data_IF_506175539806
#
_entry.id   IF_506175539806
#
_cell.length_a   1.000
_cell.length_b   1.000
_cell.length_c   1.000
_cell.angle_alpha   90.00
_cell.angle_beta   90.00
_cell.angle_gamma   90.00
#
_symmetry.space_group_name_H-M   'P 1'
#
loop_
_entity.id
_entity.type
_entity.pdbx_description
1 polymer ?
#
# COMPACT_ATOMS: atom_id res chain seq x y z
N UNK A 1 5.53 66.18 -15.53
CA UNK A 1 5.13 64.45 -16.00
C UNK A 1 5.80 63.76 -15.62
N UNK A 2 5.53 62.24 -14.77
CA UNK A 2 6.58 61.22 -14.16
C UNK A 2 6.82 60.28 -15.32
N UNK A 3 8.02 60.16 -15.26
CA UNK A 3 8.46 58.82 -16.24
C UNK A 3 7.94 57.78 -16.10
N UNK A 4 7.47 56.89 -16.86
CA UNK A 4 7.14 55.55 -16.80
C UNK A 4 7.92 54.40 -16.29
N UNK A 5 7.64 54.28 -15.17
CA UNK A 5 8.60 52.90 -14.84
C UNK A 5 8.00 51.76 -15.61
N UNK A 6 9.08 50.48 -15.32
CA UNK A 6 8.67 49.40 -16.26
C UNK A 6 7.72 48.51 -14.85
N UNK A 7 7.05 47.95 -15.61
CA UNK A 7 6.72 47.05 -14.66
C UNK A 7 6.95 46.04 -13.88
N UNK A 8 7.43 46.08 -12.68
CA UNK A 8 8.05 44.82 -11.79
C UNK A 8 7.55 43.47 -11.95
N UNK A 9 8.07 42.79 -11.96
CA UNK A 9 8.01 41.16 -12.33
C UNK A 9 7.59 40.50 -11.11
N UNK A 10 6.24 39.47 -11.60
CA UNK A 10 5.19 39.37 -10.26
C UNK A 10 6.09 38.52 -9.39
N UNK A 11 5.88 38.45 -8.35
CA UNK A 11 6.25 37.13 -7.02
C UNK A 11 5.84 36.10 -6.96
N UNK A 12 6.24 34.94 -6.60
CA UNK A 12 5.76 33.75 -6.63
C UNK A 12 4.34 33.61 -5.53
N UNK A 13 3.69 33.51 -6.10
CA UNK A 13 2.21 33.31 -5.21
C UNK A 13 2.11 31.89 -4.64
N UNK A 14 1.64 31.50 -3.00
CA UNK A 14 1.58 30.24 -3.12
C UNK A 14 0.42 29.82 -2.53
N UNK A 15 0.42 29.14 -2.33
CA UNK A 15 -1.00 28.16 -2.08
C UNK A 15 -1.02 27.09 -1.14
N UNK A 16 -2.30 26.76 -0.09
CA UNK A 16 -2.31 26.50 0.89
C UNK A 16 -3.81 25.35 0.92
N UNK A 17 -4.16 24.78 1.33
CA UNK A 17 -5.27 23.68 1.54
C UNK A 17 -5.09 23.67 2.89
N UNK A 18 -6.65 24.21 3.85
CA UNK A 18 -7.06 24.05 5.43
C UNK A 18 -8.02 23.25 5.33
N UNK A 19 -8.16 22.36 6.48
CA UNK A 19 -8.92 21.67 7.47
C UNK A 19 -9.70 22.11 8.53
N UNK A 20 -10.54 22.40 8.92
CA UNK A 20 -10.46 23.70 9.82
C UNK A 20 -9.28 24.81 10.01
N UNK A 21 -9.06 24.82 10.95
CA UNK A 21 -7.43 25.93 11.72
C UNK A 21 -6.12 25.42 10.84
N UNK A 22 -5.98 24.00 10.39
CA UNK A 22 -4.94 22.97 10.24
C UNK A 22 -4.66 23.53 8.88
N UNK A 23 -3.32 23.78 7.97
CA UNK A 23 -2.78 23.52 6.97
C UNK A 23 -2.41 22.28 6.72
N UNK A 24 -3.12 22.01 5.87
CA UNK A 24 -2.76 19.98 5.27
C UNK A 24 -2.30 19.82 3.90
N UNK A 25 -1.96 21.24 3.19
CA UNK A 25 -1.03 21.07 1.87
C UNK A 25 -0.49 22.60 1.78
N UNK A 26 0.69 22.57 1.72
CA UNK A 26 0.91 24.16 0.87
C UNK A 26 2.03 23.91 0.00
N UNK A 27 2.52 24.69 -1.08
CA UNK A 27 2.78 25.53 -2.11
C UNK A 27 3.58 26.38 -1.99
N UNK A 28 4.33 26.45 -1.67
CA UNK A 28 5.58 27.93 -1.45
C UNK A 28 6.90 27.40 -2.16
N UNK A 29 7.39 29.07 -2.65
CA UNK A 29 8.65 29.28 -2.74
C UNK A 29 9.54 29.32 -1.76
N UNK A 30 10.65 28.29 -1.63
CA UNK A 30 11.52 28.63 -0.35
C UNK A 30 12.56 29.86 -0.79
N UNK A 31 13.42 30.11 0.29
CA UNK A 31 14.76 30.50 0.31
C UNK A 31 15.61 30.99 -1.14
N UNK A 32 15.49 29.71 -0.97
CA UNK A 32 16.25 28.63 -2.19
C UNK A 32 15.98 29.25 -3.64
N UNK A 33 14.69 29.80 -4.27
CA UNK A 33 14.07 30.18 -5.28
C UNK A 33 13.26 28.87 -5.52
N UNK A 34 13.42 27.47 -5.23
CA UNK A 34 12.57 26.48 -5.67
C UNK A 34 11.19 26.26 -4.78
N UNK A 35 10.46 26.13 -5.53
CA UNK A 35 8.61 25.55 -5.37
C UNK A 35 9.22 24.36 -4.91
N UNK A 36 8.80 24.36 -3.43
CA UNK A 36 8.31 23.55 -2.44
C UNK A 36 6.92 22.75 -2.44
N UNK A 37 6.51 21.63 -2.55
CA UNK A 37 5.24 21.34 -2.23
C UNK A 37 4.92 20.39 -0.98
N UNK A 38 4.11 20.51 0.37
CA UNK A 38 4.37 20.02 1.28
C UNK A 38 3.06 19.49 1.52
N UNK A 39 3.01 18.13 2.57
CA UNK A 39 1.51 17.57 3.21
C UNK A 39 1.77 17.82 4.77
N UNK A 40 1.10 18.19 5.40
CA UNK A 40 1.18 18.42 6.45
C UNK A 40 0.34 17.02 7.20
N UNK A 41 -0.08 15.80 7.14
CA UNK A 41 -0.49 14.96 8.04
C UNK A 41 -0.92 15.41 9.24
N UNK A 42 -2.19 15.20 9.72
CA UNK A 42 -2.52 15.43 11.43
C UNK A 42 -1.73 14.64 12.19
N UNK A 43 -1.62 14.42 13.13
CA UNK A 43 -1.19 13.49 14.40
C UNK A 43 -1.13 12.18 14.04
N UNK A 44 -3.02 12.14 14.04
CA UNK A 44 -3.75 10.61 14.25
C UNK A 44 -2.91 10.02 12.61
N UNK A 45 -3.36 10.72 11.41
CA UNK A 45 -2.67 10.10 10.31
C UNK A 45 -1.02 9.76 10.20
N UNK A 46 -0.20 10.46 10.91
CA UNK A 46 1.30 9.75 11.17
C UNK A 46 1.37 8.78 12.27
N UNK A 47 0.41 8.82 13.57
CA UNK A 47 0.72 7.88 14.14
C UNK A 47 0.16 6.61 13.63
N UNK A 48 -0.94 6.39 12.74
CA UNK A 48 -1.52 5.26 12.22
C UNK A 48 -0.58 5.08 10.92
N UNK A 49 0.31 5.60 10.07
CA UNK A 49 1.54 5.61 9.29
C UNK A 49 2.30 4.42 10.06
N UNK A 50 2.96 5.19 11.05
CA UNK A 50 3.74 4.49 11.77
C UNK A 50 3.42 3.19 12.39
N UNK A 51 2.15 2.87 12.79
CA UNK A 51 1.83 2.02 13.19
C UNK A 51 1.59 0.59 12.20
N UNK A 52 0.87 1.29 11.10
CA UNK A 52 0.54 0.11 9.76
C UNK A 52 2.02 -0.40 9.32
N UNK A 53 3.52 0.83 9.41
CA UNK A 53 4.20 0.17 8.62
C UNK A 53 5.41 -0.72 9.61
N UNK A 54 4.88 -0.24 10.84
CA UNK A 54 5.78 -1.13 12.33
C UNK A 54 5.01 -2.40 11.90
N UNK A 55 3.84 -2.69 11.92
CA UNK A 55 3.35 -3.85 11.93
C UNK A 55 3.75 -4.66 10.53
N UNK A 56 3.64 -4.06 9.39
CA UNK A 56 4.09 -4.49 8.19
C UNK A 56 5.46 -4.90 8.24
N UNK A 57 6.43 -4.24 8.88
CA UNK A 57 7.58 -4.64 8.98
C UNK A 57 8.16 -5.98 10.77
N UNK A 58 7.09 -5.91 11.52
CA UNK A 58 6.48 -7.29 12.37
C UNK A 58 6.83 -8.77 11.46
N UNK A 59 5.66 -8.53 10.59
CA UNK A 59 4.99 -9.20 9.93
C UNK A 59 5.52 -10.25 8.75
N UNK A 60 5.77 -8.96 7.57
CA UNK A 60 6.78 -9.19 6.79
C UNK A 60 8.29 -10.30 6.78
N UNK A 61 8.88 -10.37 7.72
CA UNK A 61 10.06 -11.53 7.95
C UNK A 61 9.72 -12.93 8.22
N UNK A 62 8.51 -13.11 8.92
CA UNK A 62 7.68 -14.31 9.48
C UNK A 62 7.05 -14.76 8.03
N UNK A 63 7.02 -14.45 6.83
CA UNK A 63 6.44 -14.89 6.00
C UNK A 63 6.87 -16.08 5.82
N UNK A 64 6.33 -17.32 5.31
CA UNK A 64 6.89 -18.60 5.26
C UNK A 64 7.63 -19.46 6.55
N UNK A 65 7.68 -18.63 7.27
CA UNK A 65 8.57 -19.30 9.00
C UNK A 65 6.97 -19.52 9.81
N UNK A 66 7.14 -20.69 10.53
CA UNK A 66 6.11 -20.52 11.35
C UNK A 66 6.60 -20.24 12.93
N UNK A 67 6.11 -19.46 13.61
CA UNK A 67 6.43 -19.44 14.96
C UNK A 67 7.22 -20.92 15.78
N UNK A 68 7.91 -20.79 16.53
CA UNK A 68 8.20 -21.70 16.91
C UNK A 68 7.09 -22.61 18.03
N UNK A 69 6.41 -21.46 19.07
CA UNK A 69 5.27 -22.14 19.75
C UNK A 69 4.19 -22.75 18.82
N UNK A 70 3.61 -21.94 17.81
CA UNK A 70 2.62 -22.23 17.17
C UNK A 70 2.92 -23.67 16.39
N UNK A 71 4.43 -23.47 16.14
CA UNK A 71 4.69 -25.10 15.04
C UNK A 71 4.49 -26.37 15.94
N UNK A 72 5.01 -25.98 17.68
CA UNK A 72 4.58 -27.05 19.07
C UNK A 72 2.97 -27.20 18.93
N UNK A 73 2.37 -26.37 18.47
CA UNK A 73 1.04 -26.44 18.97
C UNK A 73 0.30 -26.89 18.04
N UNK A 74 0.59 -27.19 16.46
CA UNK A 74 0.36 -27.62 15.21
C UNK A 74 0.89 -29.12 15.12
N UNK A 75 1.93 -29.34 16.18
CA UNK A 75 2.43 -30.54 16.48
C UNK A 75 1.44 -31.59 17.71
N UNK A 76 1.07 -30.70 18.55
CA UNK A 76 0.53 -31.16 19.82
C UNK A 76 -0.74 -31.63 18.91
N UNK A 77 -0.83 -30.53 17.75
CA UNK A 77 -2.73 -31.04 17.22
C UNK A 77 -2.75 -32.38 16.29
N UNK A 78 -1.74 -32.52 15.57
CA UNK A 78 -1.49 -33.37 15.02
C UNK A 78 -1.39 -34.85 15.81
N UNK A 79 -0.30 -34.57 17.20
CA UNK A 79 -0.37 -36.00 18.01
C UNK A 79 -1.87 -36.25 18.16
N UNK A 80 -2.34 -35.61 18.95
CA UNK A 80 -3.45 -35.81 19.44
C UNK A 80 -5.23 -36.41 18.34
N UNK A 81 -5.12 -35.48 17.39
CA UNK A 81 -5.92 -36.47 16.23
C UNK A 81 -4.99 -37.71 15.78
N UNK A 82 -4.30 -38.29 15.69
CA UNK A 82 -3.44 -39.78 15.62
C UNK A 82 -3.83 -40.53 17.09
N UNK A 83 -3.95 -39.86 18.17
CA UNK A 83 -4.49 -40.60 19.41
C UNK A 83 -5.40 -40.86 19.58
N UNK A 84 -6.48 -40.06 19.13
CA UNK A 84 -7.69 -40.24 19.12
C UNK A 84 -8.12 -41.15 18.12
N UNK A 85 -7.59 -40.81 17.19
CA UNK A 85 -8.51 -41.76 15.82
C UNK A 85 -7.65 -43.40 15.56
N UNK A 86 -6.54 -43.54 16.25
CA UNK A 86 -6.08 -44.96 16.89
C UNK A 86 -7.15 -45.31 17.76
N UNK A 87 -7.35 -44.59 19.07
CA UNK A 87 -7.96 -45.11 20.39
C UNK A 87 -9.73 -45.71 19.34
N UNK A 88 -9.80 -44.29 18.63
CA UNK A 88 -11.46 -44.81 18.36
C UNK A 88 -10.88 -45.98 17.13
N UNK A 89 -10.66 -46.14 16.37
CA UNK A 89 -9.88 -47.66 15.55
C UNK A 89 -10.14 -49.00 16.71
N UNK A 90 -9.14 -48.97 17.47
CA UNK A 90 -8.81 -49.76 18.39
C UNK A 90 -9.76 -50.15 19.19
N UNK A 91 -10.86 -49.58 19.49
CA UNK A 91 -12.15 -49.62 19.92
C UNK A 91 -13.33 -50.21 19.52
N UNK A 92 -13.44 -50.16 17.85
CA UNK A 92 -14.03 -51.20 17.23
C UNK A 92 -13.25 -52.53 16.75
N UNK A 93 -12.02 -52.57 16.32
CA UNK A 93 -11.09 -53.42 15.33
C UNK A 93 -11.37 -54.71 16.66
N UNK A 94 -10.68 -54.24 18.31
CA UNK A 94 -10.22 -55.50 18.63
C UNK A 94 -11.53 -56.55 19.32
N UNK A 95 -12.56 -55.87 19.74
CA UNK A 95 -14.13 -56.44 19.41
C UNK A 95 -14.23 -57.44 18.67
N UNK A 96 -14.54 -56.57 17.25
CA UNK A 96 -14.56 -57.14 15.86
C UNK A 96 -13.89 -58.20 15.49
N UNK A 97 -12.21 -58.56 16.12
CA UNK A 97 -11.31 -59.79 16.11
C UNK A 97 -11.52 -60.75 16.71
N UNK A 98 -12.29 -60.06 17.61
CA UNK A 98 -12.44 -61.52 19.42
C UNK A 98 -13.90 -62.00 18.57
N UNK A 99 -14.71 -61.00 18.58
CA UNK A 99 -16.15 -62.10 17.85
C UNK A 99 -15.81 -63.48 16.69
N UNK A 100 -14.80 -62.57 15.86
CA UNK A 100 -14.13 -63.47 14.48
C UNK A 100 -13.71 -64.65 15.14
N UNK A 101 -12.62 -64.53 16.12
CA UNK A 101 -12.32 -65.77 16.75
C UNK A 101 -13.34 -66.59 16.98
N UNK A 102 -14.02 -65.83 18.09
CA UNK A 102 -15.33 -66.77 18.77
C UNK A 102 -16.07 -67.59 17.67
N UNK A 103 -16.39 -66.90 17.00
CA UNK A 103 -17.46 -67.45 15.70
C UNK A 103 -16.58 -68.81 15.14
N UNK A 104 -15.70 -68.24 14.47
CA UNK A 104 -14.92 -69.48 14.23
C UNK A 104 -14.53 -70.57 14.97
N UNK A 105 -14.17 -70.35 16.27
CA UNK A 105 -13.67 -71.94 17.16
C UNK A 105 -14.76 -72.51 17.66
N UNK A 106 -16.07 -71.49 18.16
CA UNK A 106 -17.36 -72.30 17.91
C UNK A 106 -17.84 -73.34 16.44
N UNK A 107 -17.51 -72.69 15.44
CA UNK A 107 -17.99 -73.41 14.09
C UNK A 107 -16.83 -74.51 14.07
N UNK A 108 -15.46 -74.80 14.06
CA UNK A 108 -14.81 -75.45 13.25
C UNK A 108 -13.73 -76.56 14.92
N UNK A 109 -14.36 -75.93 16.09
CA UNK A 109 -13.59 -76.51 17.07
C UNK A 109 -11.98 -76.92 17.14
N UNK A 110 -11.48 -76.02 16.07
CA UNK A 110 -9.73 -75.96 16.30
C UNK A 110 -8.98 -74.44 15.20
N UNK A 111 -8.46 -73.46 15.73
CA UNK A 111 -7.84 -72.54 15.05
C UNK A 111 -6.84 -72.74 13.96
N UNK A 112 -6.82 -74.23 13.63
CA UNK A 112 -5.82 -74.80 12.84
C UNK A 112 -6.06 -74.18 11.43
N UNK A 113 -7.00 -74.47 11.05
CA UNK A 113 -7.70 -74.13 9.56
C UNK A 113 -7.23 -73.21 8.77
N UNK A 114 -5.99 -73.32 7.32
CA UNK A 114 -4.86 -72.45 7.29
C UNK A 114 -5.77 -71.15 6.63
N UNK A 115 -7.36 -70.76 5.95
CA UNK A 115 -7.77 -69.95 5.56
C UNK A 115 -8.63 -69.06 6.77
N UNK A 116 -8.41 -69.21 7.51
CA UNK A 116 -8.49 -68.25 8.96
C UNK A 116 -6.84 -67.54 9.03
N UNK A 117 -6.16 -68.56 9.53
CA UNK A 117 -4.95 -67.91 9.26
C UNK A 117 -4.26 -66.83 8.35
N UNK A 118 -4.56 -67.22 7.01
CA UNK A 118 -4.41 -66.18 5.65
C UNK A 118 -5.66 -65.04 5.95
N UNK A 119 -6.40 -65.20 6.54
CA UNK A 119 -7.54 -64.30 6.81
C UNK A 119 -7.34 -63.09 7.72
N UNK A 120 -6.73 -64.00 9.06
CA UNK A 120 -6.11 -63.12 10.26
C UNK A 120 -4.46 -62.13 9.43
N UNK A 121 -3.95 -62.78 8.56
CA UNK A 121 -2.90 -62.09 7.84
C UNK A 121 -2.80 -60.89 7.20
N UNK A 122 -4.38 -60.55 6.45
CA UNK A 122 -4.50 -59.72 5.63
C UNK A 122 -5.67 -58.72 6.60
N UNK A 123 -6.36 -59.20 7.78
CA UNK A 123 -7.03 -58.03 8.31
C UNK A 123 -5.43 -57.20 9.10
N UNK A 124 -4.71 -58.00 9.86
CA UNK A 124 -3.48 -57.33 10.19
C UNK A 124 -2.72 -56.53 9.08
N UNK A 125 -2.73 -56.63 7.79
CA UNK A 125 -2.18 -55.84 7.04
C UNK A 125 -3.23 -54.64 6.77
N UNK A 126 -4.26 -54.78 6.77
CA UNK A 126 -5.66 -53.84 6.55
C UNK A 126 -5.37 -53.22 7.97
N UNK A 127 -5.12 -53.14 9.29
CA UNK A 127 -5.08 -52.48 10.00
C UNK A 127 -3.25 -51.58 10.22
N UNK A 128 -2.35 -52.16 9.66
CA UNK A 128 -1.08 -51.27 9.26
C UNK A 128 -1.55 -50.59 8.30
N UNK A 129 -2.01 -50.70 7.38
CA UNK A 129 -3.08 -49.72 6.36
C UNK A 129 -3.57 -48.49 6.96
N UNK A 130 -4.90 -49.11 7.73
CA UNK A 130 -5.93 -48.27 8.47
C UNK A 130 -4.98 -47.01 9.21
N UNK A 131 -3.81 -47.68 10.01
CA UNK A 131 -2.98 -46.99 10.61
C UNK A 131 -2.21 -45.79 10.22
N UNK A 132 -1.48 -46.08 8.62
CA UNK A 132 -0.92 -45.64 8.11
C UNK A 132 -1.92 -44.08 7.56
N UNK A 133 -2.72 -44.90 7.80
CA UNK A 133 -3.88 -43.62 7.16
C UNK A 133 -3.91 -42.43 7.91
N UNK A 134 -4.18 -43.14 8.96
CA UNK A 134 -4.75 -42.14 10.37
C UNK A 134 -3.24 -40.67 10.27
N UNK A 135 -2.22 -41.56 10.43
CA UNK A 135 -1.29 -40.72 10.45
C UNK A 135 -0.97 -40.29 9.33
N UNK A 136 -0.93 -40.25 8.44
CA UNK A 136 -1.25 -39.39 6.75
C UNK A 136 -2.21 -38.68 7.22
N UNK A 137 -3.62 -38.71 7.49
CA UNK A 137 -4.42 -37.74 8.09
C UNK A 137 -4.39 -36.49 9.26
N UNK A 138 -3.21 -36.69 9.74
CA UNK A 138 -2.99 -36.05 11.30
C UNK A 138 -1.61 -35.12 10.55
N UNK A 139 -1.24 -35.56 9.56
CA UNK A 139 -0.12 -34.92 8.96
C UNK A 139 -0.38 -33.76 7.99
N UNK A 140 -1.64 -34.22 6.93
CA UNK A 140 -2.18 -33.50 6.37
C UNK A 140 -2.69 -32.36 7.11
N UNK A 141 -3.88 -32.76 8.35
CA UNK A 141 -4.42 -31.33 9.41
C UNK A 141 -3.17 -30.49 9.78
N UNK A 142 -1.98 -30.87 10.33
CA UNK A 142 -0.89 -29.92 10.50
C UNK A 142 -0.43 -29.29 9.10
N UNK A 143 -0.12 -29.80 8.15
CA UNK A 143 0.35 -28.75 6.75
C UNK A 143 -1.33 -27.82 6.50
N UNK A 144 -2.51 -28.22 6.59
CA UNK A 144 -2.91 -27.48 6.67
C UNK A 144 -3.51 -26.21 7.61
N UNK A 145 -3.16 -26.52 8.83
CA UNK A 145 -2.84 -25.61 9.76
C UNK A 145 -1.51 -24.41 9.76
N UNK A 146 -0.24 -25.08 8.95
CA UNK A 146 0.93 -24.34 8.37
C UNK A 146 -0.15 -23.14 7.31
N UNK A 147 -0.34 -24.09 5.88
CA UNK A 147 -1.19 -23.21 5.42
C UNK A 147 -1.68 -21.99 5.39
N UNK A 148 -2.83 -22.13 6.56
CA UNK A 148 -3.99 -20.90 7.47
C UNK A 148 -2.63 -20.20 7.85
N UNK A 149 -1.97 -20.39 8.69
CA UNK A 149 -1.40 -19.98 9.23
C UNK A 149 -0.29 -18.61 8.27
N UNK A 150 -0.39 -18.99 7.20
CA UNK A 150 0.61 -18.06 5.92
C UNK A 150 -0.37 -17.42 5.54
N UNK A 151 -1.56 -18.24 4.81
CA UNK A 151 -2.67 -17.45 4.47
C UNK A 151 -3.28 -15.95 5.41
N UNK A 152 -2.98 -16.48 6.85
CA UNK A 152 -3.45 -15.38 7.82
C UNK A 152 -2.61 -14.06 7.53
N UNK A 153 -1.44 -14.49 7.56
CA UNK A 153 -0.22 -13.58 7.23
C UNK A 153 -0.33 -12.92 5.74
N UNK A 154 -0.40 -13.68 4.77
CA UNK A 154 -0.42 -12.78 3.83
C UNK A 154 -1.82 -11.88 3.80
N UNK A 155 -3.19 -12.35 3.96
CA UNK A 155 -4.06 -11.41 4.27
C UNK A 155 -4.35 -10.29 5.36
N UNK A 156 -3.32 -9.95 6.51
CA UNK A 156 -3.14 -9.47 7.02
C UNK A 156 -2.02 -8.11 6.57
N UNK A 157 -0.79 -8.35 5.74
CA UNK A 157 -0.37 -7.56 4.91
C UNK A 157 -1.00 -7.01 3.94
N UNK A 158 -1.37 -7.61 3.00
CA UNK A 158 -2.81 -7.03 2.07
C UNK A 158 -2.96 -6.34 2.59
N UNK A 159 -3.91 -6.26 3.77
CA UNK A 159 -4.83 -5.48 4.42
C UNK A 159 -3.84 -4.08 5.10
N UNK A 160 -3.06 -4.57 5.56
CA UNK A 160 -1.99 -3.18 6.06
C UNK A 160 -1.96 -2.67 4.63
N UNK A 161 -1.25 -3.10 3.59
CA UNK A 161 -0.90 -2.25 2.12
C UNK A 161 -1.62 -1.41 1.86
N UNK A 162 -3.07 -2.04 2.01
CA UNK A 162 -4.26 -1.34 1.39
C UNK A 162 -4.76 -0.23 2.10
N UNK A 163 -4.32 0.08 3.65
CA UNK A 163 -4.33 1.17 4.83
C UNK A 163 -3.29 1.65 4.30
N UNK A 164 -2.18 1.50 4.10
CA UNK A 164 -0.77 2.52 3.95
C UNK A 164 -1.24 3.39 2.29
N UNK A 165 -1.95 2.50 1.52
CA UNK A 165 -1.60 2.87 0.24
C UNK A 165 -3.25 3.95 -0.08
N UNK A 166 -4.56 3.77 0.92
CA UNK A 166 -5.27 5.11 1.28
C UNK A 166 -4.58 6.13 1.73
N UNK A 167 -4.09 6.05 2.55
CA UNK A 167 -2.69 7.25 3.24
C UNK A 167 -1.96 8.29 2.28
N UNK A 168 -1.68 6.99 1.21
CA UNK A 168 -0.61 7.72 -0.09
C UNK A 168 -1.91 8.80 -1.05
N UNK A 169 -3.20 8.27 -1.36
CA UNK A 169 -3.70 9.05 -1.42
C UNK A 169 -4.14 10.13 -1.34
N UNK A 170 -4.57 10.38 0.26
CA UNK A 170 -4.18 11.65 0.91
C UNK A 170 -3.61 12.14 0.63
N UNK A 171 -2.13 11.78 1.02
CA UNK A 171 -1.00 12.39 0.49
C UNK A 171 -0.68 13.26 -0.73
N UNK A 172 -0.94 12.21 -2.02
CA UNK A 172 -1.27 12.95 -3.51
C UNK A 172 -2.10 14.12 -3.60
N UNK A 173 -3.19 14.03 -2.95
CA UNK A 173 -4.42 15.05 -3.16
C UNK A 173 -4.01 16.31 -2.35
N UNK A 174 -3.76 16.20 -1.35
CA UNK A 174 -2.97 17.41 -0.36
C UNK A 174 -1.87 17.96 -0.51
N UNK A 175 -0.88 17.43 -1.72
CA UNK A 175 -0.05 18.10 -2.55
C UNK A 175 -0.48 18.46 -4.20
N UNK A 176 -1.21 17.80 -4.52
CA UNK A 176 -2.09 18.02 -6.01
C UNK A 176 -2.77 19.49 -6.07
N UNK A 177 -3.55 19.30 -5.31
CA UNK A 177 -3.87 20.62 -5.03
C UNK A 177 -3.74 21.94 -4.85
N UNK A 178 -2.85 21.99 -4.02
CA UNK A 178 -2.14 23.34 -3.92
C UNK A 178 -1.10 23.66 -5.38
N UNK A 179 -0.56 22.81 -5.43
CA UNK A 179 0.45 22.80 -6.85
C UNK A 179 -0.51 23.44 -8.35
N UNK A 180 -1.64 22.62 -8.22
CA UNK A 180 -2.62 23.05 -9.37
C UNK A 180 -3.21 24.53 -9.14
N UNK A 181 -3.25 24.78 -7.84
CA UNK A 181 -3.66 26.46 -7.48
C UNK A 181 -2.50 27.64 -7.68
N UNK A 182 -1.29 27.33 -7.27
CA UNK A 182 -0.23 27.93 -7.31
C UNK A 182 0.25 27.78 -8.87
N UNK A 183 0.17 26.82 -9.12
CA UNK A 183 0.40 27.18 -10.60
C UNK A 183 -0.66 28.29 -11.35
N UNK A 184 -1.78 28.10 -11.69
CA UNK A 184 -3.14 28.99 -11.91
C UNK A 184 -2.57 30.13 -11.53
N UNK A 185 -2.43 30.54 -10.18
CA UNK A 185 -2.47 31.61 -9.96
C UNK A 185 -0.68 32.41 -10.45
N UNK A 186 -0.13 31.67 -10.67
CA UNK A 186 1.15 31.89 -10.94
C UNK A 186 1.22 32.52 -12.42
N UNK A 187 0.40 31.49 -13.42
CA UNK A 187 0.22 31.73 -14.66
C UNK A 187 -0.42 33.00 -14.89
N UNK A 188 -1.17 33.32 -14.12
CA UNK A 188 -1.87 34.25 -14.06
C UNK A 188 -1.76 35.72 -13.81
N UNK A 189 -0.64 35.78 -12.98
CA UNK A 189 0.17 36.74 -12.67
C UNK A 189 1.35 37.39 -13.60
N UNK A 190 1.79 35.91 -13.99
CA UNK A 190 2.56 35.70 -15.33
C UNK A 190 2.18 36.68 -16.51
N UNK A 191 1.05 36.20 -17.33
CA UNK A 191 -0.02 36.90 -18.29
C UNK A 191 -0.15 38.74 -18.14
N UNK A 192 -0.61 38.83 -16.94
CA UNK A 192 -0.97 40.26 -16.59
C UNK A 192 -0.15 40.97 -16.68
N UNK A 193 1.37 40.36 -15.87
CA UNK A 193 2.84 41.39 -15.84
C UNK A 193 3.48 41.45 -17.62
N UNK A 194 2.74 40.54 -18.09
CA UNK A 194 3.52 40.31 -19.67
C UNK A 194 2.37 41.30 -20.82
N UNK A 195 1.37 41.57 -20.30
CA UNK A 195 0.19 42.11 -20.78
C UNK A 195 0.65 43.77 -20.52
N UNK A 196 0.95 43.72 -19.27
CA UNK A 196 1.56 45.46 -18.74
C UNK A 196 2.73 45.95 -19.44
N UNK A 197 4.08 44.92 -19.83
CA UNK A 197 5.10 45.08 -20.12
C UNK A 197 4.89 45.15 -21.14
N UNK A 198 4.03 44.78 -22.49
CA UNK A 198 3.61 44.59 -23.70
C UNK A 198 3.34 46.40 -23.65
N UNK A 199 1.96 46.93 -22.91
CA UNK A 199 1.50 48.21 -23.28
C UNK A 199 2.86 48.85 -22.93
N UNK A 200 4.11 48.51 -21.73
CA UNK A 200 4.85 49.74 -21.34
C UNK A 200 6.09 50.00 -22.40
N UNK A 201 6.16 48.77 -23.23
CA UNK A 201 6.65 48.64 -24.30
C UNK A 201 6.15 49.56 -25.63
N UNK A 202 4.81 50.03 -25.80
CA UNK A 202 4.11 50.62 -26.66
C UNK A 202 4.24 52.14 -26.49
N UNK A 203 3.97 52.12 -25.13
CA UNK A 203 4.08 53.52 -24.78
C UNK A 203 5.65 54.40 -24.75
N UNK A 204 6.57 53.96 -24.93
CA UNK A 204 7.98 54.11 -24.75
C UNK A 204 8.19 54.08 -26.23
N UNK A 205 7.65 53.38 -27.36
CA UNK A 205 8.03 53.84 -28.93
C UNK A 205 6.77 54.98 -29.48
N UNK A 206 5.62 55.25 -28.97
CA UNK A 206 4.64 56.34 -29.11
C UNK A 206 5.40 57.86 -28.82
N UNK A 207 6.14 57.44 -27.31
CA UNK A 207 6.96 58.40 -27.03
C UNK A 207 8.40 59.00 -27.67
N UNK A 208 8.61 57.67 -28.10
CA UNK A 208 9.82 58.11 -29.01
C UNK A 208 9.86 58.95 -30.44
N UNK A 209 8.60 58.19 -31.09
CA UNK A 209 8.03 58.60 -32.46
C UNK A 209 7.54 59.78 -32.06
N UNK A 210 6.90 60.74 -31.31
CA UNK A 210 6.33 61.74 -30.33
C UNK A 210 8.12 63.10 -30.17
N UNK A 211 8.46 62.50 -29.88
CA UNK A 211 9.52 63.17 -29.83
C UNK A 211 10.09 63.71 -31.13
N UNK A 212 10.62 62.31 -31.96
CA UNK A 212 11.13 62.58 -33.57
C UNK A 212 10.27 63.33 -34.05
N UNK A 213 8.67 63.47 -34.35
CA UNK A 213 8.32 64.49 -34.38
C UNK A 213 8.19 66.11 -34.30
N UNK A 214 8.09 65.89 -33.00
CA UNK A 214 8.62 67.52 -32.31
C UNK A 214 9.86 68.40 -32.99
N UNK A 215 10.94 66.95 -32.95
CA UNK A 215 12.16 67.65 -33.18
C UNK A 215 12.23 68.19 -34.00
N UNK A 216 11.99 67.40 -35.46
CA UNK A 216 11.54 67.74 -36.75
C UNK A 216 11.16 69.03 -37.19
N UNK A 217 9.61 69.24 -36.41
CA UNK A 217 8.86 70.21 -36.45
C UNK A 217 9.81 71.64 -35.97
N UNK A 218 10.19 71.34 -35.04
CA UNK A 218 11.21 72.34 -33.84
C UNK A 218 12.41 72.41 -35.28
N UNK A 219 13.16 71.86 -35.93
CA UNK A 219 14.11 71.80 -36.90
C UNK A 219 13.96 72.49 -38.08
N UNK A 220 12.90 72.40 -38.51
CA UNK A 220 11.58 72.80 -40.09
C UNK A 220 11.37 74.84 -39.21
N UNK A 221 10.86 74.78 -38.20
CA UNK A 221 10.63 75.89 -37.74
C UNK A 221 12.09 76.89 -37.58
N UNK A 222 13.10 76.42 -37.06
CA UNK A 222 14.24 77.32 -36.88
C UNK A 222 14.80 77.27 -38.40
N UNK A 223 14.67 76.45 -39.58
CA UNK A 223 15.15 76.90 -40.63
C UNK A 223 14.69 77.75 -41.48
N UNK A 224 13.03 78.10 -41.09
CA UNK A 224 12.38 79.26 -41.68
C UNK A 224 12.66 80.47 -41.58
N UNK A 225 13.40 80.07 -40.13
CA UNK A 225 13.70 81.72 -39.89
C UNK A 225 15.43 82.00 -40.36
N UNK A 226 15.89 81.22 -40.46
CA UNK A 226 16.97 81.82 -40.98
C UNK A 226 16.85 82.10 -42.45
N UNK A 227 15.95 82.10 -43.37
CA UNK A 227 15.89 82.28 -44.73
C UNK A 227 15.02 83.54 -44.87
N UNK A 228 14.67 84.30 -44.16
CA UNK A 228 14.45 85.53 -44.32
C UNK A 228 15.06 86.72 -43.23
#
# INVERSE_FOLDING_TARGET
>A
MGRSKAPEPPQFSSSEIRYGDRVVGKTYQDPSGAVVSQYFPDPIEEQRRMLLQQKMNEIAPTLGITAPELAQQFSQTESAYVDDATNKFMQYYNPTLRDLREDVASRFGTLVTSQFTDNLKDLEKTKASAFADIINQGKLLKYDLVNQNEARKQQELQLLSGLLNSGQANFMNGIQAPQGMSGLANGLLNDQWVNMLNSYRQDLSNKSQSRSNSNQKKWYATKITDLF
#
